data_IF_990488051231
#
_entry.id   IF_990488051231
#
_cell.length_a   1.000
_cell.length_b   1.000
_cell.length_c   1.000
_cell.angle_alpha   90.00
_cell.angle_beta   90.00
_cell.angle_gamma   90.00
#
_symmetry.space_group_name_H-M   'P 1'
#
loop_
_entity.id
_entity.type
_entity.pdbx_description
1 polymer ?
#
# COMPACT_ATOMS: atom_id res chain seq x y z
N UNK A 1 0.98 -1.83 0.34
CA UNK A 1 1.03 -3.19 -0.45
C UNK A 1 2.07 -3.22 0.59
N UNK A 2 2.58 -4.60 0.79
CA UNK A 2 3.53 -5.09 1.44
C UNK A 2 4.26 -5.38 0.83
N UNK A 3 4.96 -4.93 -0.63
CA UNK A 3 5.70 -4.55 -1.43
C UNK A 3 6.33 -3.00 -1.29
N UNK A 4 5.30 -2.39 -0.58
CA UNK A 4 5.80 -0.91 -0.02
C UNK A 4 6.70 -0.69 1.03
N UNK A 5 6.42 -1.57 2.00
CA UNK A 5 7.64 -1.95 3.24
C UNK A 5 8.92 -2.82 2.91
N UNK A 6 8.55 -3.97 1.95
CA UNK A 6 9.94 -4.58 1.46
C UNK A 6 9.46 -5.09 0.06
N UNK A 7 10.29 -4.65 -1.08
CA UNK A 7 9.98 -4.68 -2.44
C UNK A 7 10.07 -6.45 -2.43
N UNK A 8 10.90 -7.17 -2.20
CA UNK A 8 11.62 -8.44 -2.24
C UNK A 8 10.47 -9.47 -2.12
N UNK A 9 9.96 -8.79 -0.61
CA UNK A 9 8.42 -9.88 -0.42
C UNK A 9 7.58 -10.94 -1.16
N UNK A 10 7.22 -10.42 -2.84
CA UNK A 10 7.24 -11.32 -4.06
C UNK A 10 7.52 -11.42 -4.69
N UNK A 11 9.00 -11.41 -4.86
CA UNK A 11 10.67 -11.79 -5.19
C UNK A 11 10.10 -13.41 -6.01
N UNK A 12 10.01 -14.07 -5.27
CA UNK A 12 9.89 -15.72 -4.96
C UNK A 12 8.28 -16.35 -5.64
N UNK A 13 7.47 -15.39 -6.02
CA UNK A 13 5.87 -15.88 -6.10
C UNK A 13 5.56 -15.16 -7.57
N UNK A 14 5.80 -15.84 -8.71
CA UNK A 14 5.42 -15.71 -10.45
C UNK A 14 4.21 -15.33 -10.12
N UNK A 15 3.12 -16.35 -9.38
CA UNK A 15 1.63 -15.90 -10.01
C UNK A 15 1.25 -14.32 -9.12
N UNK A 16 2.22 -14.65 -7.92
CA UNK A 16 1.38 -13.57 -7.14
C UNK A 16 1.59 -12.33 -7.27
N UNK A 17 2.53 -11.80 -8.40
CA UNK A 17 3.08 -10.83 -9.09
C UNK A 17 2.12 -10.59 -10.28
N UNK A 18 1.91 -11.26 -11.04
CA UNK A 18 0.96 -11.56 -12.02
C UNK A 18 -0.58 -10.93 -11.33
N UNK A 19 -1.00 -11.88 -10.73
CA UNK A 19 -1.91 -11.75 -9.92
C UNK A 19 -2.56 -10.07 -9.16
N UNK A 20 -1.31 -9.54 -8.89
CA UNK A 20 -1.75 -8.54 -8.12
C UNK A 20 -1.40 -6.96 -9.55
N UNK A 21 -0.43 -7.36 -10.63
CA UNK A 21 -0.33 -6.46 -11.85
C UNK A 21 -1.94 -6.93 -12.86
N UNK A 22 -2.41 -7.65 -12.75
CA UNK A 22 -3.87 -7.62 -12.79
C UNK A 22 -5.33 -6.93 -12.27
N UNK A 23 -4.64 -7.03 -10.74
CA UNK A 23 -5.93 -6.49 -9.84
C UNK A 23 -5.58 -4.46 -9.74
N UNK A 24 -4.34 -4.20 -9.87
CA UNK A 24 -3.92 -2.79 -10.27
C UNK A 24 -3.94 -2.48 -11.61
N UNK A 25 -4.51 -2.90 -12.56
CA UNK A 25 -5.37 -2.46 -13.75
C UNK A 25 -6.64 -2.52 -13.94
N UNK A 26 -7.54 -2.57 -12.88
CA UNK A 26 -9.08 -2.80 -12.75
C UNK A 26 -9.11 -1.10 -12.55
N UNK A 27 -9.85 -0.72 -13.17
CA UNK A 27 -10.24 0.86 -13.25
C UNK A 27 -10.50 1.58 -12.09
N UNK A 28 -11.21 1.17 -11.18
CA UNK A 28 -11.11 1.46 -10.19
C UNK A 28 -10.16 1.70 -8.79
N UNK A 29 -9.49 0.49 -9.03
CA UNK A 29 -8.09 0.09 -8.41
C UNK A 29 -7.08 1.39 -8.96
N UNK A 30 -6.71 1.08 -10.43
CA UNK A 30 -5.80 1.98 -10.73
C UNK A 30 -6.16 3.54 -10.44
N UNK A 31 -7.20 3.90 -10.20
CA UNK A 31 -7.95 5.06 -9.95
C UNK A 31 -7.43 5.43 -8.51
N UNK A 32 -7.84 4.54 -7.65
CA UNK A 32 -7.38 4.68 -6.10
C UNK A 32 -5.85 4.50 -5.91
N UNK A 33 -4.97 3.68 -7.04
CA UNK A 33 -4.13 4.26 -7.37
C UNK A 33 -2.91 5.48 -7.72
N UNK A 34 -3.65 6.33 -7.93
CA UNK A 34 -3.41 7.64 -8.90
C UNK A 34 -3.09 8.43 -7.50
N UNK A 35 -1.74 9.39 -7.50
CA UNK A 35 -2.12 10.34 -6.80
C UNK A 35 -3.08 11.53 -6.92
N UNK A 36 -3.53 11.44 -5.44
CA UNK A 36 -4.84 12.91 -5.18
C UNK A 36 -6.18 11.56 -4.48
N UNK A 37 -5.73 10.41 -5.01
CA UNK A 37 -6.86 9.10 -4.17
C UNK A 37 -6.70 9.40 -2.78
N UNK A 38 -7.90 8.97 -2.13
CA UNK A 38 -8.02 8.73 -0.91
C UNK A 38 -6.96 7.93 -0.36
N UNK A 39 -6.66 7.31 -0.94
CA UNK A 39 -5.15 6.15 -0.22
C UNK A 39 -4.14 6.57 0.83
N UNK A 40 -4.19 6.39 1.92
CA UNK A 40 -3.38 6.83 3.24
C UNK A 40 -1.62 6.36 2.75
N UNK A 41 -0.69 7.72 2.87
CA UNK A 41 0.55 6.63 2.76
C UNK A 41 1.05 5.75 4.25
N UNK A 42 1.82 5.62 3.93
CA UNK A 42 2.76 5.06 5.27
C UNK A 42 2.64 6.01 6.27
N UNK A 43 2.35 5.47 7.11
CA UNK A 43 2.13 5.58 8.86
C UNK A 43 3.51 6.41 9.18
N UNK A 44 4.23 7.23 9.48
CA UNK A 44 5.75 7.33 9.63
C UNK A 44 5.82 7.49 11.39
N UNK A 45 6.73 6.88 11.81
CA UNK A 45 6.78 6.78 12.69
C UNK A 45 6.73 8.15 14.01
N UNK A 46 6.87 9.38 13.32
CA UNK A 46 6.65 11.13 13.88
C UNK A 46 4.74 10.94 14.43
N UNK A 47 4.11 10.09 13.08
CA UNK A 47 2.58 9.78 13.64
C UNK A 47 2.59 9.33 14.68
N UNK A 48 2.89 8.35 14.93
CA UNK A 48 2.92 7.57 15.95
C UNK A 48 2.34 7.51 17.46
N UNK A 49 3.07 8.63 18.07
CA UNK A 49 3.21 9.83 19.08
C UNK A 49 1.42 10.19 19.36
N UNK A 50 1.41 10.54 17.97
CA UNK A 50 0.15 11.78 18.03
C UNK A 50 -0.95 10.84 17.80
N UNK A 51 -0.97 9.59 17.00
CA UNK A 51 -2.21 8.57 17.35
C UNK A 51 -2.56 8.37 18.97
N UNK A 52 -1.26 7.82 19.54
CA UNK A 52 -1.13 7.33 20.77
C UNK A 52 -2.17 8.71 21.34
N UNK A 53 -1.74 9.54 21.44
CA UNK A 53 -2.18 10.90 22.54
C UNK A 53 -3.97 11.53 22.14
N UNK A 54 -4.43 10.13 20.93
CA UNK A 54 -5.89 10.54 20.60
C UNK A 54 -6.83 9.75 21.43
N UNK A 55 -5.65 8.31 21.46
CA UNK A 55 -6.47 7.40 21.80
C UNK A 55 -6.33 6.76 23.29
N UNK A 56 -5.39 7.54 23.79
CA UNK A 56 -5.18 7.42 25.63
C UNK A 56 -5.30 9.00 26.51
#
# INVERSE_FOLDING_TARGET
>A
MAEEWKPDTLAKFPVLQSFKARLSNIPTIKKFLQPGSQRKPLIQAEEVPKIISIFH
#
